data_IF_165875230116
#
_entry.id   IF_165875230116
#
_cell.length_a   1.000
_cell.length_b   1.000
_cell.length_c   1.000
_cell.angle_alpha   90.00
_cell.angle_beta   90.00
_cell.angle_gamma   90.00
#
_symmetry.space_group_name_H-M   'P 1'
#
loop_
_entity.id
_entity.type
_entity.pdbx_description
1 polymer ?
#
# COMPACT_ATOMS: atom_id res chain seq x y z
N UNK A 1 4.99 -17.71 0.93
CA UNK A 1 4.53 -17.49 -0.48
C UNK A 1 4.10 -16.30 -0.94
N UNK A 2 4.61 -15.62 -2.20
CA UNK A 2 4.30 -14.37 -2.23
C UNK A 2 3.13 -14.46 -3.08
N UNK A 3 2.04 -13.32 -2.54
CA UNK A 3 0.94 -12.79 -3.51
C UNK A 3 1.09 -11.99 -4.71
N UNK A 4 1.53 -12.28 -5.61
CA UNK A 4 2.17 -11.50 -6.57
C UNK A 4 0.54 -10.94 -7.43
N UNK A 5 -0.84 -11.17 -7.13
CA UNK A 5 -2.03 -10.87 -7.74
C UNK A 5 -2.43 -9.66 -6.44
N UNK A 6 -2.41 -10.01 -5.24
CA UNK A 6 -2.60 -9.48 -4.21
C UNK A 6 -2.12 -7.23 -4.48
N UNK A 7 -0.61 -7.92 -4.76
CA UNK A 7 1.08 -7.18 -4.77
C UNK A 7 0.54 -6.38 -5.87
N UNK A 8 0.42 -6.52 -7.01
CA UNK A 8 0.01 -5.90 -8.28
C UNK A 8 -1.59 -4.70 -8.10
N UNK A 9 -2.54 -5.62 -7.47
CA UNK A 9 -3.82 -4.80 -7.15
C UNK A 9 -2.98 -3.67 -5.96
N UNK A 10 -2.54 -3.93 -5.23
CA UNK A 10 -2.15 -2.68 -3.92
C UNK A 10 -1.42 -1.98 -5.05
N UNK A 11 -0.26 -2.15 -5.69
CA UNK A 11 0.24 -1.39 -6.12
C UNK A 11 -0.45 -0.12 -7.38
N UNK A 12 -1.19 -1.30 -8.13
CA UNK A 12 -2.66 -0.49 -8.79
C UNK A 12 -3.29 0.68 -7.85
N UNK A 13 -3.84 0.37 -6.77
CA UNK A 13 -4.41 0.83 -5.63
C UNK A 13 -3.85 2.35 -5.00
N UNK A 14 -2.42 1.97 -5.08
CA UNK A 14 -2.09 3.59 -4.05
C UNK A 14 -1.63 4.43 -5.15
N UNK A 15 -0.99 4.08 -6.69
CA UNK A 15 -0.52 4.46 -7.50
C UNK A 15 0.81 5.17 -7.45
N UNK A 16 1.05 6.25 -8.19
CA UNK A 16 1.96 6.79 -8.11
C UNK A 16 1.98 7.94 -7.21
N UNK A 17 2.68 8.79 -6.39
CA UNK A 17 2.70 9.60 -5.69
C UNK A 17 2.28 11.37 -6.45
N UNK A 18 1.83 12.02 -6.71
CA UNK A 18 2.33 13.47 -7.16
C UNK A 18 1.50 13.23 -8.60
N UNK A 19 1.02 11.99 -9.41
CA UNK A 19 0.58 12.09 -10.34
C UNK A 19 -1.30 11.92 -10.22
N UNK A 20 -1.76 12.72 -11.18
CA UNK A 20 -3.03 12.81 -11.11
C UNK A 20 -3.94 11.64 -12.01
N UNK A 21 -4.64 11.44 -11.53
CA UNK A 21 -5.43 10.09 -12.23
C UNK A 21 -6.83 10.47 -12.65
N UNK A 22 -7.11 9.93 -13.77
CA UNK A 22 -8.30 10.40 -14.22
C UNK A 22 -9.81 9.46 -14.46
N UNK A 23 -9.40 8.35 -13.43
CA UNK A 23 -10.35 7.42 -12.65
C UNK A 23 -9.90 7.11 -11.32
N UNK A 24 -11.00 5.94 -10.62
CA UNK A 24 -10.97 6.01 -9.37
C UNK A 24 -9.66 4.95 -9.00
N UNK A 25 -8.98 5.20 -7.77
CA UNK A 25 -8.22 3.50 -7.62
C UNK A 25 -8.85 2.33 -7.81
N UNK A 26 -9.72 2.01 -7.34
CA UNK A 26 -10.65 0.84 -8.12
C UNK A 26 -10.76 0.39 -9.19
N UNK A 27 -10.72 1.44 -9.95
CA UNK A 27 -10.72 1.24 -11.38
C UNK A 27 -9.34 0.42 -11.72
N UNK A 28 -8.05 0.78 -11.37
CA UNK A 28 -6.81 1.10 -11.75
C UNK A 28 -6.90 -0.97 -11.27
N UNK A 29 -7.05 -1.28 -9.92
CA UNK A 29 -6.95 -2.39 -9.33
C UNK A 29 -7.39 -3.50 -10.81
N UNK A 30 -9.07 -3.17 -11.34
CA UNK A 30 -9.66 -4.15 -11.63
C UNK A 30 -9.36 -3.84 -13.07
N UNK A 31 -8.63 -2.81 -13.81
CA UNK A 31 -7.78 -2.67 -14.90
C UNK A 31 -6.63 -3.48 -14.74
N UNK A 32 -5.77 -4.00 -13.78
CA UNK A 32 -4.33 -4.60 -13.12
C UNK A 32 -4.56 -5.76 -13.02
N UNK A 33 -5.82 -6.40 -12.40
CA UNK A 33 -5.71 -8.04 -12.09
C UNK A 33 -6.78 -8.50 -12.40
N UNK A 34 -7.59 -7.87 -13.19
CA UNK A 34 -9.21 -8.68 -13.33
C UNK A 34 -10.14 -8.39 -12.86
N UNK A 35 -10.88 -9.07 -12.83
CA UNK A 35 -12.31 -9.52 -12.34
C UNK A 35 -12.05 -10.08 -10.64
N UNK A 36 -10.50 -10.57 -10.65
CA UNK A 36 -9.99 -10.86 -9.21
C UNK A 36 -9.72 -9.53 -8.12
N UNK A 37 -10.19 -7.97 -9.06
CA UNK A 37 -9.82 -6.69 -8.47
C UNK A 37 -11.16 -6.67 -7.42
N UNK A 38 -12.16 -7.09 -7.86
CA UNK A 38 -13.45 -6.92 -6.79
C UNK A 38 -13.49 -7.95 -5.36
N UNK A 39 -12.62 -8.72 -5.31
CA UNK A 39 -12.24 -9.73 -4.58
C UNK A 39 -10.93 -9.03 -3.19
N UNK A 40 -9.87 -8.52 -4.28
CA UNK A 40 -9.29 -8.06 -3.77
C UNK A 40 -9.04 -6.26 -2.49
N UNK A 41 -10.00 -5.54 -3.89
CA UNK A 41 -10.26 -4.40 -3.12
C UNK A 41 -10.64 -4.42 -1.62
N UNK A 42 -11.58 -4.89 -0.90
CA UNK A 42 -11.57 -5.38 0.27
C UNK A 42 -10.36 -5.30 1.15
N UNK A 43 -9.41 -6.39 0.99
CA UNK A 43 -8.39 -6.33 1.44
C UNK A 43 -7.25 -5.20 1.59
N UNK A 44 -7.37 -4.77 0.43
CA UNK A 44 -6.51 -3.58 -0.25
C UNK A 44 -6.72 -2.19 1.10
N UNK A 45 -7.60 -2.00 1.18
CA UNK A 45 -8.53 -1.05 1.61
C UNK A 45 -7.97 -1.45 3.59
N UNK A 46 -8.45 -2.59 3.57
CA UNK A 46 -7.93 -2.84 5.24
C UNK A 46 -6.71 -2.85 5.55
N UNK A 47 -5.67 -3.46 4.39
CA UNK A 47 -4.56 -2.86 5.11
C UNK A 47 -3.62 -1.37 4.64
N UNK A 48 -4.51 -0.68 4.12
CA UNK A 48 -4.62 0.91 4.49
C UNK A 48 -4.57 1.26 5.86
N UNK A 49 -5.98 1.06 5.85
CA UNK A 49 -6.62 1.68 6.80
C UNK A 49 -5.88 0.88 8.00
N UNK A 50 -5.60 -0.16 8.46
CA UNK A 50 -4.56 -0.83 9.60
C UNK A 50 -3.46 -0.04 9.46
N UNK A 51 -2.66 0.29 8.55
CA UNK A 51 -1.68 1.16 8.69
C UNK A 51 -1.79 2.56 9.40
N UNK A 52 -2.80 3.25 8.56
CA UNK A 52 -3.49 4.73 9.13
C UNK A 52 -3.92 3.97 10.71
N UNK A 53 -4.36 3.05 11.24
CA UNK A 53 -4.31 2.96 12.74
C UNK A 53 -3.81 2.11 13.27
N UNK A 54 -2.63 2.02 13.30
CA UNK A 54 -1.87 0.98 13.71
C UNK A 54 -0.91 1.48 15.14
N UNK A 55 -0.75 0.93 16.04
CA UNK A 55 -0.28 0.92 17.23
C UNK A 55 0.77 0.19 17.59
N UNK A 56 2.27 0.84 17.66
CA UNK A 56 2.62 2.00 17.90
C UNK A 56 2.46 2.65 16.40
N UNK A 57 1.95 4.25 16.36
CA UNK A 57 1.24 4.94 15.60
C UNK A 57 2.78 4.63 14.17
N UNK A 58 2.66 4.48 12.90
CA UNK A 58 3.37 4.72 11.90
C UNK A 58 3.76 6.26 11.60
N UNK A 59 2.74 7.13 11.99
CA UNK A 59 3.02 8.78 11.67
C UNK A 59 3.92 9.30 12.73
N UNK A 60 4.11 8.57 14.00
CA UNK A 60 4.63 9.27 15.28
C UNK A 60 6.37 9.16 15.13
N UNK A 61 7.34 9.35 14.22
CA UNK A 61 8.37 9.91 14.09
C UNK A 61 9.12 10.81 13.48
N UNK A 62 10.20 10.98 13.72
CA UNK A 62 11.08 11.70 14.15
C UNK A 62 11.74 12.45 12.70
N UNK A 63 11.95 11.77 11.64
CA UNK A 63 11.94 12.21 10.27
C UNK A 63 10.92 11.21 8.94
N UNK A 64 11.08 11.63 7.83
CA UNK A 64 10.55 11.02 6.72
C UNK A 64 11.34 9.51 6.54
N UNK A 65 12.69 9.67 6.75
CA UNK A 65 13.45 8.04 6.92
C UNK A 65 12.60 7.53 7.81
N UNK A 66 12.70 7.85 9.30
CA UNK A 66 12.46 6.81 10.42
C UNK A 66 10.62 6.31 9.73
N UNK A 67 9.79 7.20 9.39
CA UNK A 67 8.54 6.62 8.31
C UNK A 67 8.52 5.38 7.50
N UNK A 68 9.52 5.68 6.92
CA UNK A 68 9.85 4.70 5.98
C UNK A 68 10.20 3.51 6.40
N UNK A 69 11.13 3.53 7.16
CA UNK A 69 11.91 2.41 7.80
C UNK A 69 10.65 1.72 8.24
N UNK A 70 9.60 2.48 9.25
CA UNK A 70 8.83 1.40 10.23
C UNK A 70 7.71 1.07 9.25
N UNK A 71 7.44 1.84 8.05
CA UNK A 71 5.86 0.93 7.42
C UNK A 71 6.99 -0.32 6.68
N UNK A 72 8.46 -0.05 6.74
CA UNK A 72 8.62 -1.43 5.74
C UNK A 72 8.90 -2.60 6.78
N UNK A 73 9.15 -2.06 8.19
CA UNK A 73 9.34 -3.12 8.88
C UNK A 73 7.51 -3.54 9.52
N UNK A 74 6.54 -3.01 9.59
CA UNK A 74 5.20 -3.11 9.55
C UNK A 74 4.68 -3.96 8.50
N UNK A 75 4.90 -3.60 7.06
CA UNK A 75 4.68 -4.56 5.82
C UNK A 75 5.68 -6.02 5.81
N UNK A 76 6.88 -6.25 6.47
CA UNK A 76 7.17 -7.18 6.59
C UNK A 76 6.71 -8.02 7.50
N UNK A 77 6.34 -7.62 8.60
CA UNK A 77 5.76 -8.57 9.88
C UNK A 77 4.00 -8.31 9.58
N UNK A 78 3.24 -8.06 8.96
CA UNK A 78 2.52 -8.03 8.88
C UNK A 78 1.69 -9.14 7.46
N UNK A 79 2.59 -8.52 6.24
CA UNK A 79 2.34 -8.72 4.80
C UNK A 79 3.58 -9.53 4.45
N UNK A 80 4.03 -10.65 5.32
CA UNK A 80 5.11 -11.24 4.15
C UNK A 80 5.20 -11.58 3.19
N UNK A 81 3.86 -11.64 2.41
CA UNK A 81 4.11 -12.18 0.87
C UNK A 81 3.58 -11.46 -0.20
N UNK A 82 4.13 -9.67 0.03
CA UNK A 82 4.04 -8.87 -0.70
C UNK A 82 5.42 -9.08 -1.73
N UNK A 83 5.59 -8.45 -2.71
CA UNK A 83 6.54 -7.88 -3.59
C UNK A 83 7.11 -6.67 -2.71
N UNK A 84 8.67 -6.98 -3.00
CA UNK A 84 9.23 -5.60 -3.08
C UNK A 84 8.91 -4.38 -3.39
N UNK A 85 8.79 -4.22 -4.58
CA UNK A 85 8.05 -3.59 -5.65
C UNK A 85 6.44 -3.08 -4.82
N UNK A 86 5.35 -4.06 -4.21
CA UNK A 86 4.57 -3.51 -3.47
C UNK A 86 4.83 -2.66 -2.52
N UNK A 87 5.88 -3.25 -1.26
CA UNK A 87 6.37 -3.00 -0.42
C UNK A 87 6.59 -0.96 -0.63
N UNK A 88 7.54 -0.94 -1.85
CA UNK A 88 8.44 0.81 -2.18
C UNK A 88 6.93 1.08 -2.43
N UNK A 89 5.85 0.65 -3.26
CA UNK A 89 5.43 1.14 -3.61
C UNK A 89 4.09 2.18 -2.66
N UNK A 90 3.88 1.19 -1.53
CA UNK A 90 3.00 1.79 -0.34
C UNK A 90 3.60 2.47 0.76
N UNK A 91 5.06 2.56 0.64
CA UNK A 91 5.79 3.07 1.91
C UNK A 91 5.65 4.25 1.13
N UNK A 92 6.33 4.74 -0.14
CA UNK A 92 6.22 6.15 -0.78
C UNK A 92 4.68 6.49 -0.99
N UNK A 93 3.46 6.32 -0.88
CA UNK A 93 2.41 6.54 -0.67
C UNK A 93 2.54 7.02 0.54
N UNK A 94 2.76 6.23 1.57
CA UNK A 94 2.07 6.34 2.75
C UNK A 94 3.19 8.18 3.07
N UNK A 95 4.54 7.30 2.73
CA UNK A 95 5.37 9.16 3.54
C UNK A 95 5.26 9.92 2.65
N UNK A 96 4.76 10.18 1.60
CA UNK A 96 4.05 11.05 0.44
C UNK A 96 2.68 12.04 1.24
N UNK A 97 1.76 10.80 2.10
CA UNK A 97 0.77 11.57 2.75
C UNK A 97 1.41 12.45 4.02
N UNK A 98 2.31 11.66 4.54
CA UNK A 98 3.42 12.77 5.88
C UNK A 98 3.85 13.71 5.53
N UNK A 99 2.95 15.05 6.19
CA UNK A 99 2.96 15.66 6.04
C UNK A 99 2.51 17.33 4.63
#
# INVERSE_FOLDING_TARGET
MVDEVFSAGLIAYVGEPGRLRDKSPEHYVVEAVGDAGFDLLPRIKALLNAMHTANPSLWNYASLTDVADQVDAWLAANHPGLTDEAVTAVRNWFTYSYK
#
